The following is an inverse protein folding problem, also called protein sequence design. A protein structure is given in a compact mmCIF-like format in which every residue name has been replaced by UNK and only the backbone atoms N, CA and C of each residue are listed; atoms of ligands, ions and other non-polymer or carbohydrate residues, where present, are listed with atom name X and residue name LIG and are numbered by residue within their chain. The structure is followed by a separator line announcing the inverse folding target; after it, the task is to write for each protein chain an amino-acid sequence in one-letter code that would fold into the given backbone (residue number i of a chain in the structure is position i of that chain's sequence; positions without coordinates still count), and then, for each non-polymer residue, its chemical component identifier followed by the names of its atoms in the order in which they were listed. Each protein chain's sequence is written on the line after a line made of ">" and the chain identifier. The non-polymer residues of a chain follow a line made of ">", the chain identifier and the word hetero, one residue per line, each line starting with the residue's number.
data_IF_390196680665
#
_entry.id   IF_390196680665
#
_cell.length_a   1.000
_cell.length_b   1.000
_cell.length_c   1.000
_cell.angle_alpha   90.00
_cell.angle_beta   90.00
_cell.angle_gamma   90.00
#
_symmetry.space_group_name_H-M   'P 1'
#
loop_
_entity.id
_entity.type
_entity.pdbx_description
1 polymer ?
#
# COMPACT_ATOMS: atom_id res chain seq x y z
N UNK A 1 -15.31 13.37 13.85
CA UNK A 1 -14.47 13.86 14.52
C UNK A 1 -13.76 13.53 12.85
N UNK A 2 -12.75 14.67 12.57
CA UNK A 2 -11.89 14.51 11.95
C UNK A 2 -10.63 13.20 12.53
N UNK A 3 -10.11 12.67 11.34
CA UNK A 3 -9.35 11.70 12.11
C UNK A 3 -7.92 11.22 11.44
N UNK A 4 -6.64 11.22 11.22
CA UNK A 4 -5.31 11.04 10.79
C UNK A 4 -5.04 9.38 10.55
N UNK A 5 -5.62 8.59 9.26
CA UNK A 5 -5.51 7.58 8.99
C UNK A 5 -3.53 7.47 8.65
N UNK A 6 -3.07 5.98 9.25
CA UNK A 6 -1.73 5.68 8.87
C UNK A 6 -1.74 3.76 8.76
N UNK A 7 -0.82 3.25 8.06
CA UNK A 7 -1.14 1.86 8.34
C UNK A 7 -0.23 1.11 9.16
N UNK A 8 0.93 2.03 9.34
CA UNK A 8 2.06 1.79 10.30
C UNK A 8 2.35 2.86 11.26
N UNK A 9 2.81 3.04 12.27
CA UNK A 9 3.36 3.99 12.88
C UNK A 9 4.81 4.10 13.52
N UNK A 10 5.36 4.50 14.36
CA UNK A 10 6.56 4.32 15.04
C UNK A 10 6.75 3.68 16.13
N UNK A 11 5.65 3.21 16.86
CA UNK A 11 5.64 1.81 17.31
C UNK A 11 5.93 0.86 16.92
N UNK A 12 5.01 0.79 16.00
CA UNK A 12 5.63 -0.60 14.90
C UNK A 12 6.88 -0.83 14.31
N UNK A 13 8.14 0.23 14.14
CA UNK A 13 9.58 0.39 13.79
C UNK A 13 9.83 -0.03 14.90
N UNK A 14 9.96 0.36 16.00
CA UNK A 14 10.43 0.03 17.14
C UNK A 14 10.80 -1.16 17.39
N UNK A 15 12.09 -1.67 18.46
CA UNK A 15 12.45 -3.21 18.56
C UNK A 15 11.20 -3.68 19.08
N UNK A 16 10.55 -4.95 18.68
CA UNK A 16 9.93 -5.85 19.61
C UNK A 16 8.41 -6.19 19.01
N UNK A 17 8.53 -5.04 17.29
CA UNK A 17 7.20 -5.23 16.52
C UNK A 17 8.23 -4.90 15.26
N UNK A 18 7.08 -5.58 14.09
CA UNK A 18 8.05 -5.30 13.11
C UNK A 18 6.95 -4.85 12.23
N UNK A 19 7.16 -3.82 10.78
CA UNK A 19 7.12 -3.19 9.79
C UNK A 19 6.05 -4.24 9.50
N UNK A 20 5.32 -3.41 8.28
CA UNK A 20 4.27 -4.46 7.69
C UNK A 20 4.96 -4.73 6.33
N UNK A 21 6.14 -3.89 5.91
CA UNK A 21 6.79 -4.74 5.38
C UNK A 21 7.62 -6.08 5.52
N UNK A 22 7.77 -6.29 6.94
CA UNK A 22 8.54 -7.24 7.24
C UNK A 22 7.89 -8.17 7.86
N UNK A 23 6.53 -7.57 7.69
CA UNK A 23 5.52 -8.80 8.49
C UNK A 23 4.80 -9.72 6.64
N UNK A 24 5.68 -8.72 5.67
CA UNK A 24 4.32 -9.24 4.96
C UNK A 24 6.16 -10.52 3.98
N UNK A 25 6.92 -9.27 4.03
CA UNK A 25 8.33 -10.31 3.39
C UNK A 25 9.09 -11.02 4.22
N UNK A 26 9.79 -10.51 5.72
CA UNK A 26 10.41 -11.00 6.51
C UNK A 26 11.52 -11.06 5.97
N UNK A 27 12.44 -12.12 6.26
CA UNK A 27 14.22 -12.18 5.90
C UNK A 27 14.30 -12.63 4.62
N UNK A 28 13.21 -12.75 4.15
CA UNK A 28 13.64 -12.68 2.11
C UNK A 28 13.58 -11.28 1.86
N UNK A 29 13.68 -10.29 2.44
CA UNK A 29 13.76 -9.02 2.29
C UNK A 29 15.26 -8.71 1.64
N UNK A 30 16.26 -9.77 2.60
CA UNK A 30 17.95 -9.56 2.39
C UNK A 30 18.43 -9.94 1.00
N UNK A 31 17.44 -10.94 0.60
CA UNK A 31 17.81 -12.25 -0.56
C UNK A 31 17.60 -11.73 -2.28
N UNK A 32 16.17 -11.06 -1.73
CA UNK A 32 14.98 -11.04 -2.85
C UNK A 32 14.72 -9.85 -3.82
N UNK A 33 15.19 -8.69 -2.77
CA UNK A 33 14.83 -6.81 -2.90
C UNK A 33 15.69 -6.43 -4.52
N UNK A 34 16.08 -7.62 -5.07
CA UNK A 34 17.25 -7.57 -6.40
C UNK A 34 16.11 -7.06 -7.15
N UNK A 35 16.10 -5.79 -7.98
CA UNK A 35 15.15 -5.38 -9.33
C UNK A 35 15.48 -6.65 -10.04
N UNK A 36 14.42 -6.62 -11.60
CA UNK A 36 14.72 -7.92 -12.44
C UNK A 36 15.93 -7.46 -13.22
N UNK A 37 16.44 -8.46 -13.69
CA UNK A 37 17.75 -8.50 -14.61
C UNK A 37 19.02 -8.09 -13.01
N UNK A 38 19.11 -8.04 -11.88
CA UNK A 38 20.08 -7.72 -10.94
C UNK A 38 20.24 -9.40 -9.55
N UNK A 39 19.05 -10.09 -9.71
CA UNK A 39 19.19 -11.13 -8.67
C UNK A 39 17.73 -12.25 -8.62
N UNK A 40 17.59 -13.06 -8.10
CA UNK A 40 16.21 -13.95 -8.23
C UNK A 40 15.39 -13.16 -7.77
N UNK A 41 14.21 -13.72 -8.02
CA UNK A 41 12.93 -13.19 -7.45
C UNK A 41 12.19 -14.38 -6.35
N UNK A 42 11.98 -13.63 -5.82
CA UNK A 42 10.90 -14.54 -4.66
C UNK A 42 9.17 -14.51 -5.09
N UNK A 43 8.05 -14.94 -4.91
CA UNK A 43 6.40 -14.76 -4.49
C UNK A 43 6.32 -14.15 -3.27
N UNK A 44 6.68 -14.06 -2.39
CA UNK A 44 6.87 -13.76 -0.87
C UNK A 44 7.19 -12.19 -1.27
N UNK A 45 8.15 -12.01 -1.61
CA UNK A 45 8.41 -10.61 -1.75
C UNK A 45 7.74 -9.82 -3.15
N UNK A 46 7.54 -10.71 -4.04
CA UNK A 46 6.30 -10.06 -4.99
C UNK A 46 5.17 -9.80 -4.29
N UNK A 47 4.44 -10.60 -3.47
CA UNK A 47 3.71 -10.81 -2.93
C UNK A 47 3.29 -9.09 -1.78
N UNK A 48 4.71 -9.03 -0.64
CA UNK A 48 4.92 -8.26 -0.36
C UNK A 48 4.57 -6.87 -0.82
N UNK A 49 5.21 -6.81 -1.75
CA UNK A 49 5.37 -5.44 -2.69
C UNK A 49 4.08 -5.06 -3.13
N UNK A 50 2.90 -5.97 -3.72
CA UNK A 50 1.78 -5.72 -4.63
C UNK A 50 0.81 -5.67 -2.65
N UNK A 51 0.76 -6.41 -1.67
CA UNK A 51 0.16 -6.21 -0.37
C UNK A 51 0.61 -4.22 0.43
N UNK A 52 1.85 -4.19 0.58
CA UNK A 52 2.04 -3.35 0.98
C UNK A 52 1.56 -2.06 0.50
N UNK A 53 1.59 -1.78 -1.17
CA UNK A 53 1.28 -0.88 -1.74
C UNK A 53 -0.55 -0.88 -1.69
N UNK A 54 -1.11 -1.87 -1.64
CA UNK A 54 -2.17 -1.92 -1.08
C UNK A 54 -2.65 -1.50 0.09
N UNK A 55 -2.37 -2.30 1.13
CA UNK A 55 -2.57 -1.41 2.49
C UNK A 55 -2.73 -0.02 2.68
N UNK A 56 -1.55 0.28 1.89
CA UNK A 56 -1.46 2.27 2.44
C UNK A 56 -2.23 2.81 1.31
N UNK A 57 -2.81 2.21 0.10
CA UNK A 57 -3.97 2.82 -0.69
C UNK A 57 -4.58 2.58 -0.11
N UNK A 58 -5.49 1.61 0.74
CA UNK A 58 -6.84 1.02 1.29
C UNK A 58 -6.50 2.45 2.34
N UNK A 59 -5.36 2.34 3.28
CA UNK A 59 -5.64 3.37 4.45
C UNK A 59 -5.88 4.53 4.27
N UNK A 60 -4.90 5.06 2.73
CA UNK A 60 -5.22 6.58 2.58
C UNK A 60 -6.54 6.79 2.00
N UNK A 61 -7.03 5.84 1.16
CA UNK A 61 -8.43 6.36 0.90
C UNK A 61 -10.11 5.91 2.28
N UNK A 62 -9.74 5.23 2.43
CA UNK A 62 -10.83 5.14 3.80
C UNK A 62 -10.42 5.28 5.16
N UNK A 63 -9.02 5.68 5.67
CA UNK A 63 -8.49 5.76 7.32
C UNK A 63 -9.43 6.67 7.65
N UNK A 64 -9.64 7.64 7.30
CA UNK A 64 -9.63 9.23 7.88
C UNK A 64 -9.92 10.33 6.75
N UNK A 65 -9.25 11.77 7.25
CA UNK A 65 -9.38 13.32 6.76
C UNK A 65 -8.21 13.60 6.50
N UNK A 66 -7.31 12.60 6.70
CA UNK A 66 -5.57 12.93 6.81
C UNK A 66 -4.76 11.49 6.57
N UNK A 67 -3.81 11.47 6.02
CA UNK A 67 -2.85 10.41 6.05
C UNK A 67 -1.52 10.76 6.55
N UNK A 68 -0.73 10.37 7.26
CA UNK A 68 0.22 9.59 7.61
C UNK A 68 1.16 8.53 7.69
N UNK A 69 2.12 8.89 7.28
CA UNK A 69 3.80 8.13 6.81
C UNK A 69 4.92 8.30 8.55
N UNK A 70 5.13 7.37 8.44
CA UNK A 70 6.43 7.35 9.42
C UNK A 70 7.82 6.96 8.57
N UNK A 71 8.78 7.84 8.77
CA UNK A 71 9.98 7.78 8.02
C UNK A 71 10.62 6.15 7.66
N UNK A 72 10.61 6.16 6.56
CA UNK A 72 11.57 4.74 5.66
C UNK A 72 10.27 3.88 5.12
N UNK A 73 8.66 4.01 5.89
CA UNK A 73 7.72 3.12 5.77
C UNK A 73 6.95 3.40 4.55
N UNK A 74 7.31 4.94 3.66
CA UNK A 74 6.91 5.36 2.18
C UNK A 74 7.57 4.13 1.41
N UNK A 75 9.19 3.43 1.45
CA UNK A 75 9.14 2.47 1.02
C UNK A 75 9.78 1.06 1.11
N UNK A 76 9.32 1.07 2.40
CA UNK A 76 9.32 -0.45 3.33
C UNK A 76 10.65 -0.90 3.63
N UNK A 77 11.32 0.69 4.49
CA UNK A 77 12.59 -0.05 5.25
C UNK A 77 12.18 -1.47 5.82
N UNK A 78 13.39 -1.78 5.37
CA UNK A 78 13.72 -3.06 6.47
C UNK A 78 14.01 -3.09 7.65
N UNK A 79 13.97 -4.41 8.38
CA UNK A 79 14.51 -4.57 9.33
C UNK A 79 13.78 -3.47 10.79
N UNK A 80 14.20 -2.83 11.69
CA UNK A 80 13.80 -2.41 13.17
C UNK A 80 14.77 -1.19 13.24
N UNK A 81 14.08 -0.09 14.43
CA UNK A 81 14.74 1.09 15.04
C UNK A 81 15.15 0.25 16.34
N UNK A 82 15.94 0.73 16.62
CA UNK A 82 16.75 0.09 18.00
C UNK A 82 18.05 1.72 18.12
N UNK A 83 17.14 2.42 19.43
CA UNK A 83 18.39 3.66 20.05
C UNK A 83 19.43 2.77 20.82
N UNK A 84 20.53 3.26 20.67
CA UNK A 84 21.41 3.31 22.09
C UNK A 84 21.36 3.17 23.10
N UNK A 85 21.07 1.77 24.08
CA UNK A 85 20.69 1.44 24.97
C UNK A 85 21.13 0.61 26.03
N UNK A 86 21.80 0.94 27.28
CA UNK A 86 22.25 -0.02 27.96
C UNK A 86 21.35 -1.33 29.03
N UNK A 87 21.72 -2.15 29.70
CA UNK A 87 20.96 -3.23 30.08
C UNK A 87 19.78 -2.53 31.33
N UNK A 88 18.72 -2.89 30.98
CA UNK A 88 17.56 -2.67 32.34
C UNK A 88 16.40 -3.99 32.30
N UNK A 89 16.21 -2.85 33.54
CA UNK A 89 15.03 -3.92 33.84
C UNK A 89 13.55 -3.99 34.17
N UNK A 90 12.52 -4.69 33.61
CA UNK A 90 10.74 -4.17 33.18
C UNK A 90 10.52 -3.70 34.48
N UNK A 91 10.14 -2.65 34.80
CA UNK A 91 9.58 -1.98 35.97
C UNK A 91 8.26 -2.95 36.87
N UNK A 92 7.58 -3.58 35.89
CA UNK A 92 5.81 -4.42 36.34
C UNK A 92 6.47 -5.73 36.29
N UNK A 93 7.77 -6.22 36.02
CA UNK A 93 7.67 -8.09 36.26
C UNK A 93 9.14 -8.24 37.04
N UNK A 94 10.29 -7.31 36.38
CA UNK A 94 11.49 -6.69 37.42
C UNK A 94 12.35 -7.73 36.28
N UNK A 95 11.81 -8.36 35.14
CA UNK A 95 12.62 -8.99 34.40
C UNK A 95 13.70 -8.43 33.31
N UNK A 96 14.97 -8.70 33.65
CA UNK A 96 16.34 -8.58 32.86
C UNK A 96 15.84 -8.08 31.20
N UNK A 97 16.38 -7.38 30.72
CA UNK A 97 15.98 -6.74 29.28
C UNK A 97 17.48 -6.02 28.96
N UNK A 98 17.98 -7.03 28.18
CA UNK A 98 19.60 -6.77 27.56
C UNK A 98 19.33 -5.38 26.88
N UNK A 99 20.38 -4.82 26.62
CA UNK A 99 20.66 -3.47 26.06
C UNK A 99 21.29 -3.75 24.61
N UNK A 100 21.52 -2.65 23.85
CA UNK A 100 22.25 -3.13 22.56
C UNK A 100 23.72 -2.51 22.87
N UNK A 101 24.30 -2.57 24.01
CA UNK A 101 26.00 -2.40 23.57
C UNK A 101 26.44 -0.64 23.69
N UNK A 102 24.99 0.10 23.35
CA UNK A 102 25.12 1.97 22.87
C UNK A 102 25.77 1.39 21.12
N UNK A 103 24.76 0.78 20.59
CA UNK A 103 24.87 0.06 18.92
C UNK A 103 24.12 1.72 18.16
N UNK A 104 24.63 1.90 16.91
CA UNK A 104 23.97 2.87 16.42
C UNK A 104 23.38 2.60 14.88
N UNK A 105 23.69 0.46 14.83
CA UNK A 105 23.26 0.14 13.85
C UNK A 105 22.04 -0.01 13.42
N UNK A 106 20.86 0.70 14.32
CA UNK A 106 19.42 -0.04 13.97
C UNK A 106 18.82 1.51 14.18
N UNK A 107 19.73 2.56 14.83
CA UNK A 107 19.17 4.17 14.53
C UNK A 107 19.64 5.08 13.79
N UNK A 108 19.19 4.22 12.70
CA UNK A 108 19.41 5.00 11.06
C UNK A 108 18.03 4.68 10.56
N UNK A 109 18.13 5.58 8.73
CA UNK A 109 17.59 5.36 7.59
C UNK A 109 18.49 4.61 6.42
N UNK A 110 17.96 3.82 6.04
CA UNK A 110 19.00 3.38 4.91
C UNK A 110 18.39 3.89 3.56
N UNK A 111 18.08 5.14 3.15
CA UNK A 111 17.64 5.85 2.24
C UNK A 111 18.74 5.00 0.85
N UNK A 112 19.79 4.94 0.83
CA UNK A 112 20.10 4.25 -0.48
C UNK A 112 19.60 3.05 -1.01
N UNK A 113 18.62 2.22 -0.39
CA UNK A 113 18.15 1.11 -0.21
C UNK A 113 17.04 1.85 -1.37
N UNK A 114 16.38 2.96 -1.03
CA UNK A 114 15.66 3.44 -2.25
C UNK A 114 16.22 4.16 -2.86
N UNK A 115 17.01 4.74 -3.33
CA UNK A 115 17.69 5.46 -4.67
C UNK A 115 18.22 4.36 -5.49
N UNK A 116 18.69 3.27 -4.67
CA UNK A 116 19.38 2.35 -5.71
C UNK A 116 18.27 1.68 -6.89
N UNK A 117 18.37 1.69 -7.97
CA UNK A 117 18.02 1.36 -9.25
C UNK A 117 17.76 -0.03 -9.51
N UNK A 118 19.12 -0.67 -8.78
CA UNK A 118 18.68 -2.27 -9.06
C UNK A 118 18.27 -2.65 -7.79
N UNK A 119 17.33 -2.05 -6.95
CA UNK A 119 16.55 -2.89 -5.73
C UNK A 119 15.07 -2.47 -6.13
N UNK A 120 13.98 -3.02 -5.80
CA UNK A 120 12.36 -2.87 -5.25
C UNK A 120 12.50 -2.04 -4.69
N UNK A 121 13.02 -1.33 -3.18
CA UNK A 121 12.41 -0.63 -3.05
C UNK A 121 12.27 0.89 -3.43
N UNK A 122 12.89 1.13 -4.82
CA UNK A 122 12.33 2.69 -5.75
C UNK A 122 11.14 2.15 -5.88
N UNK A 123 10.74 1.18 -5.90
CA UNK A 123 9.37 0.87 -6.82
C UNK A 123 7.80 0.87 -5.37
N UNK A 124 8.32 0.92 -4.30
CA UNK A 124 7.26 1.10 -3.14
C UNK A 124 7.16 3.04 -2.82
N UNK A 125 8.64 3.09 -3.42
CA UNK A 125 8.47 4.72 -3.04
C UNK A 125 8.33 5.63 -4.04
N UNK A 126 7.75 5.06 -5.20
CA UNK A 126 7.74 5.40 -6.53
C UNK A 126 6.01 5.64 -6.50
N UNK A 127 5.62 4.34 -6.07
CA UNK A 127 4.10 4.21 -5.58
C UNK A 127 3.61 5.06 -4.48
N UNK A 128 4.03 5.38 -3.49
CA UNK A 128 3.66 6.64 -2.61
C UNK A 128 3.76 7.63 -2.78
N UNK A 129 5.24 8.15 -3.74
CA UNK A 129 4.72 9.59 -4.13
C UNK A 129 3.59 9.93 -5.59
N UNK A 130 3.44 8.16 -5.91
CA UNK A 130 1.88 8.65 -6.69
C UNK A 130 0.87 8.88 -6.14
N UNK A 131 0.64 7.62 -5.19
CA UNK A 131 -0.49 8.57 -3.63
C UNK A 131 -0.46 9.49 -3.62
N UNK A 132 0.72 10.88 -3.13
CA UNK A 132 0.31 11.69 -2.25
C UNK A 132 -0.02 12.65 -3.89
N UNK A 133 0.48 12.18 -5.12
CA UNK A 133 0.48 13.38 -6.53
C UNK A 133 -1.29 13.10 -6.48
N UNK A 134 -1.88 11.51 -6.43
CA UNK A 134 -2.98 11.63 -6.58
C UNK A 134 -4.17 12.12 -5.97
N UNK A 135 -3.77 12.20 -4.68
CA UNK A 135 -4.81 13.27 -3.60
C UNK A 135 -4.63 14.47 -3.48
N UNK A 136 -3.24 15.17 -4.04
CA UNK A 136 -2.27 16.64 -5.03
C UNK A 136 -3.79 16.98 -5.62
N UNK A 137 -3.98 16.45 -6.27
CA UNK A 137 -5.03 16.43 -7.61
C UNK A 137 -6.37 16.05 -7.64
N UNK A 138 -7.04 15.49 -6.51
CA UNK A 138 -8.50 15.10 -6.51
C UNK A 138 -9.10 15.65 -5.27
N UNK A 139 -8.38 15.74 -3.78
CA UNK A 139 -8.59 15.94 -2.57
C UNK A 139 -8.96 14.76 -1.93
N UNK A 140 -8.77 13.57 -2.24
CA UNK A 140 -9.93 12.54 -2.02
C UNK A 140 -9.39 12.41 -0.72
N UNK A 141 -8.34 12.66 -0.06
CA UNK A 141 -8.56 12.10 0.95
C UNK A 141 -9.43 13.09 2.27
N UNK A 142 -9.40 14.16 2.37
CA UNK A 142 -10.67 15.53 2.66
C UNK A 142 -12.13 15.33 2.04
N UNK A 143 -12.44 15.19 1.30
CA UNK A 143 -14.04 14.66 0.35
C UNK A 143 -14.80 14.25 1.58
N UNK A 144 -15.74 14.71 0.87
CA UNK A 144 -17.12 14.12 2.17
C UNK A 144 -17.67 13.41 1.95
N UNK A 145 -17.59 13.12 0.62
CA UNK A 145 -18.07 11.37 -0.43
C UNK A 145 -17.31 10.49 0.37
N UNK A 146 -17.72 9.28 0.73
CA UNK A 146 -17.24 8.23 1.25
C UNK A 146 -18.29 6.94 0.93
N UNK A 147 -18.07 5.84 0.17
CA UNK A 147 -19.19 5.09 -0.13
C UNK A 147 -18.36 3.90 -0.32
N UNK A 148 -18.42 2.45 0.37
CA UNK A 148 -18.36 1.22 0.28
C UNK A 148 -19.47 0.72 -0.29
N UNK A 149 -18.91 -0.23 -1.90
CA UNK A 149 -20.48 -0.13 -2.39
C UNK A 149 -19.71 -2.12 -2.48
N UNK A 150 -18.41 -2.88 -2.22
CA UNK A 150 -18.56 -3.72 -2.57
C UNK A 150 -17.72 -4.24 -0.85
N UNK A 151 -17.65 -5.77 -0.38
CA UNK A 151 -16.93 -5.83 0.61
C UNK A 151 -17.02 -7.39 0.31
N UNK A 152 -16.31 -8.06 -1.02
CA UNK A 152 -16.61 -9.22 -1.20
C UNK A 152 -15.71 -10.37 -0.70
N UNK A 153 -16.28 -11.10 0.58
CA UNK A 153 -15.54 -12.06 0.78
C UNK A 153 -15.04 -13.38 0.47
N UNK A 154 -15.97 -13.88 -1.19
CA UNK A 154 -15.27 -14.93 -2.11
C UNK A 154 -14.18 -14.60 -2.93
N UNK A 155 -14.77 -13.34 -3.15
CA UNK A 155 -13.84 -12.51 -4.48
C UNK A 155 -12.34 -11.76 -3.95
N UNK A 156 -12.23 -11.62 -2.19
CA UNK A 156 -11.82 -10.66 -1.67
C UNK A 156 -11.34 -9.58 -2.79
N UNK A 157 -13.03 -8.72 -3.12
CA UNK A 157 -12.67 -7.97 -3.97
C UNK A 157 -13.35 -6.26 -3.07
N UNK A 158 -12.85 -4.97 -2.50
CA UNK A 158 -13.40 -4.20 -2.57
C UNK A 158 -13.56 -3.45 -3.48
N UNK A 159 -14.52 -2.57 -3.06
CA UNK A 159 -14.79 -1.30 -4.11
C UNK A 159 -15.40 -0.19 -3.42
N UNK A 160 -14.68 0.92 -3.54
CA UNK A 160 -15.06 1.85 -2.54
C UNK A 160 -15.12 3.73 -3.12
N UNK A 161 -16.24 4.74 -3.29
CA UNK A 161 -15.69 6.07 -3.69
C UNK A 161 -15.34 6.67 -2.67
N UNK A 162 -14.33 7.48 -2.92
CA UNK A 162 -14.26 8.59 -1.87
C UNK A 162 -13.82 9.80 -3.04
N UNK A 163 -14.82 11.09 -2.82
CA UNK A 163 -14.10 12.08 -3.49
C UNK A 163 -15.32 11.46 -5.17
N UNK A 164 -14.45 12.10 -5.82
CA UNK A 164 -14.69 11.45 -7.11
C UNK A 164 -14.04 10.50 -7.93
N UNK A 165 -13.36 9.31 -7.21
CA UNK A 165 -12.62 8.18 -7.41
C UNK A 165 -13.56 7.33 -7.28
N UNK A 166 -13.22 6.31 -8.10
CA UNK A 166 -14.05 4.67 -7.74
C UNK A 166 -12.58 3.97 -7.68
N UNK A 167 -12.38 3.36 -6.57
CA UNK A 167 -10.89 2.37 -5.85
C UNK A 167 -11.43 0.90 -6.06
N UNK A 168 -10.94 0.41 -7.19
CA UNK A 168 -11.17 -1.35 -6.32
C UNK A 168 -9.99 -1.72 -6.49
N UNK A 169 -9.80 -2.92 -4.79
CA UNK A 169 -9.03 -3.90 -4.68
C UNK A 169 -9.30 -4.90 -4.81
N UNK A 170 -7.64 -6.14 -5.51
CA UNK A 170 -8.66 -7.25 -5.66
C UNK A 170 -7.56 -8.02 -4.08
N UNK A 171 -7.48 -8.27 -3.78
CA UNK A 171 -6.87 -8.78 -2.49
C UNK A 171 -6.97 -10.67 -2.54
N UNK A 172 -7.68 -10.86 -3.58
CA UNK A 172 -7.79 -12.97 -3.83
C UNK A 172 -5.93 -12.95 -4.25
N UNK A 173 -5.41 -13.96 -3.59
CA UNK A 173 -4.03 -14.61 -3.61
C UNK A 173 -3.53 -14.78 -4.76
N UNK A 174 -4.75 -15.24 -5.95
CA UNK A 174 -4.18 -15.99 -7.08
C UNK A 174 -5.88 -15.76 -8.18
N UNK A 175 -6.31 -14.98 -8.33
CA UNK A 175 -7.95 -14.98 -9.23
C UNK A 175 -7.65 -13.72 -9.49
N UNK A 176 -7.89 -13.35 -10.72
CA UNK A 176 -7.86 -12.32 -11.74
C UNK A 176 -9.36 -12.27 -12.07
N UNK A 177 -9.84 -11.22 -12.81
CA UNK A 177 -11.53 -10.73 -12.86
C UNK A 177 -11.79 -9.86 -14.15
N UNK A 178 -11.70 -11.01 -15.51
CA UNK A 178 -12.00 -9.78 -16.59
C UNK A 178 -13.76 -9.54 -15.99
N UNK A 179 -13.56 -8.46 -17.20
CA UNK A 179 -15.45 -7.52 -17.11
C UNK A 179 -16.27 -7.93 -15.82
N UNK A 180 -15.13 -7.59 -14.65
CA UNK A 180 -15.83 -7.27 -13.52
C UNK A 180 -16.66 -6.33 -13.09
N UNK A 181 -17.93 -6.15 -12.95
CA UNK A 181 -18.85 -5.07 -12.76
C UNK A 181 -18.55 -4.19 -11.23
N UNK A 182 -18.56 -2.80 -11.30
CA UNK A 182 -18.00 -2.78 -10.20
C UNK A 182 -19.56 -1.27 -10.53
N UNK A 183 -19.80 -0.29 -9.25
CA UNK A 183 -21.00 0.30 -8.91
C UNK A 183 -20.62 1.62 -8.92
N UNK A 184 -21.21 3.07 -9.51
CA UNK A 184 -20.47 4.15 -9.21
C UNK A 184 -21.50 5.31 -8.80
N UNK A 185 -21.34 6.02 -8.34
CA UNK A 185 -22.15 7.22 -8.37
C UNK A 185 -22.50 8.07 -9.81
N UNK A 186 -21.68 8.08 -10.34
CA UNK A 186 -21.94 9.23 -11.36
C UNK A 186 -21.54 8.40 -12.43
N UNK A 187 -22.58 8.93 -13.41
CA UNK A 187 -22.52 8.72 -15.42
C UNK A 187 -21.25 9.00 -15.46
N UNK A 188 -20.75 8.71 -16.95
CA UNK A 188 -19.69 8.69 -17.82
C UNK A 188 -18.38 7.78 -17.76
N UNK A 189 -17.59 8.33 -18.84
CA UNK A 189 -16.55 7.81 -18.98
C UNK A 189 -15.28 7.67 -17.64
N UNK A 190 -15.18 6.56 -17.54
CA UNK A 190 -14.29 6.53 -16.40
C UNK A 190 -12.64 6.56 -16.69
N UNK A 191 -11.68 7.00 -16.46
CA UNK A 191 -10.04 6.34 -17.05
C UNK A 191 -9.62 6.29 -16.00
N UNK A 192 -8.30 5.23 -16.04
CA UNK A 192 -7.62 4.60 -14.96
C UNK A 192 -6.48 5.56 -14.82
N UNK A 193 -6.64 5.91 -13.27
CA UNK A 193 -5.53 7.58 -12.83
C UNK A 193 -4.39 6.88 -12.04
N UNK A 194 -4.39 5.86 -11.80
CA UNK A 194 -3.62 5.18 -10.50
C UNK A 194 -3.75 3.54 -10.94
N UNK A 195 -2.69 2.92 -11.21
CA UNK A 195 -2.52 1.23 -11.30
C UNK A 195 -1.73 0.84 -9.79
N UNK A 196 -1.37 -0.13 -9.56
CA UNK A 196 -0.60 -0.58 -8.57
C UNK A 196 0.10 -1.11 -9.31
N UNK A 197 -0.59 -1.46 -10.59
CA UNK A 197 0.14 -2.69 -11.60
C UNK A 197 1.25 -2.10 -12.66
N UNK A 198 1.40 -0.46 -12.42
CA UNK A 198 2.61 -0.33 -14.08
C UNK A 198 3.77 -0.61 -13.59
N UNK A 199 4.71 -1.12 -14.19
CA UNK A 199 5.96 -1.39 -14.28
C UNK A 199 6.89 -0.37 -12.96
N UNK A 200 6.42 0.75 -13.44
CA UNK A 200 7.57 1.84 -12.49
C UNK A 200 6.67 1.64 -11.43
N UNK A 201 5.83 0.69 -10.47
CA UNK A 201 5.92 0.26 -9.15
C UNK A 201 5.99 -1.14 -9.40
N UNK A 202 6.71 -1.77 -10.28
CA UNK A 202 7.41 -2.73 -10.26
C UNK A 202 5.76 -3.89 -10.74
N UNK A 203 4.78 -3.52 -11.15
CA UNK A 203 3.57 -4.48 -11.42
C UNK A 203 4.16 -5.01 -12.72
N UNK A 204 3.28 -5.90 -13.84
CA UNK A 204 3.11 -6.30 -14.87
C UNK A 204 2.29 -5.99 -15.41
N UNK A 205 1.67 -5.16 -15.30
CA UNK A 205 1.33 -3.91 -16.68
C UNK A 205 -0.11 -4.47 -17.16
N UNK A 206 -0.83 -5.56 -16.60
CA UNK A 206 -1.99 -6.40 -16.77
C UNK A 206 -3.07 -5.11 -16.88
N UNK A 207 -3.26 -4.01 -16.02
CA UNK A 207 -4.04 -2.80 -15.91
C UNK A 207 -2.68 -1.26 -15.50
N UNK A 208 -3.08 -1.17 -17.20
CA UNK A 208 -1.93 0.35 -17.19
C UNK A 208 -2.83 1.01 -17.98
N UNK A 209 -2.15 2.28 -17.56
CA UNK A 209 -2.64 3.75 -18.70
C UNK A 209 -1.87 3.36 -20.12
N UNK A 210 -1.20 2.75 -20.39
CA UNK A 210 -0.63 3.02 -21.45
C UNK A 210 -1.52 2.32 -22.72
N UNK A 211 -2.51 1.53 -22.05
CA UNK A 211 -3.73 0.93 -23.07
C UNK A 211 -4.79 2.21 -23.71
N UNK A 212 -5.00 3.49 -22.95
CA UNK A 212 -6.23 4.40 -22.66
C UNK A 212 -7.34 3.78 -22.68
N UNK A 213 -7.58 3.03 -21.90
CA UNK A 213 -8.68 2.09 -21.67
C UNK A 213 -9.90 3.17 -21.21
N UNK A 214 -10.89 3.63 -21.81
CA UNK A 214 -12.10 3.78 -21.15
C UNK A 214 -13.55 3.05 -20.86
N UNK A 215 -13.63 3.20 -19.57
CA UNK A 215 -15.13 2.62 -18.79
C UNK A 215 -15.97 3.16 -18.91
N UNK A 216 -17.08 2.84 -19.64
CA UNK A 216 -18.05 3.67 -19.78
C UNK A 216 -19.65 2.75 -19.26
N UNK A 217 -19.72 3.67 -18.13
CA UNK A 217 -21.07 2.79 -17.43
C UNK A 217 -22.42 3.13 -18.18
N UNK A 218 -22.89 2.45 -17.09
CA UNK A 218 -24.53 1.92 -17.78
C UNK A 218 -25.45 2.46 -16.43
N UNK A 219 -26.92 2.31 -16.70
CA UNK A 219 -27.58 2.67 -15.77
C UNK A 219 -28.21 1.69 -15.28
N UNK A 220 -28.81 1.46 -13.97
CA UNK A 220 -28.99 0.27 -13.10
C UNK A 220 -28.49 0.41 -11.56
N UNK A 221 -29.25 -0.39 -11.02
CA UNK A 221 -28.66 -0.41 -9.81
C UNK A 221 -27.58 -1.89 -9.97
N UNK A 222 -26.90 -1.18 -9.21
CA UNK A 222 -25.56 -2.21 -8.51
C UNK A 222 -24.94 -2.02 -7.47
N UNK A 223 -24.55 -3.33 -6.55
CA UNK A 223 -24.20 -2.75 -5.15
C UNK A 223 -24.57 -1.40 -4.33
N UNK A 224 -25.96 -1.10 -4.56
CA UNK A 224 -26.38 0.00 -3.79
C UNK A 224 -26.13 1.39 -4.74
N UNK A 225 -25.41 1.32 -6.03
CA UNK A 225 -25.26 2.56 -6.83
C UNK A 225 -26.55 3.01 -8.07
N UNK A 226 -26.65 3.93 -8.54
CA UNK A 226 -27.15 4.19 -9.58
C UNK A 226 -26.32 3.67 -11.47
N UNK A 227 -25.38 3.76 -10.92
CA UNK A 227 -24.03 3.23 -11.93
C UNK A 227 -23.67 2.27 -11.85
N UNK A 228 -22.79 1.59 -13.21
CA UNK A 228 -21.62 1.10 -13.17
C UNK A 228 -21.25 0.44 -14.24
N UNK A 229 -19.96 -0.05 -14.45
CA UNK A 229 -19.02 -0.37 -15.33
C UNK A 229 -18.16 -1.50 -15.43
N UNK A 230 -17.63 -1.98 -16.05
CA UNK A 230 -17.07 -3.06 -16.13
C UNK A 230 -15.23 -2.85 -16.00
N UNK A 231 -14.67 -3.41 -15.28
CA UNK A 231 -13.15 -3.16 -15.42
C UNK A 231 -12.55 -4.19 -15.51
N UNK A 232 -10.81 -3.97 -16.37
CA UNK A 232 -10.30 -5.27 -16.69
C UNK A 232 -11.11 -5.74 -18.35
N UNK A 233 -11.10 -4.98 -19.65
CA UNK A 233 -11.76 -5.44 -20.66
C UNK A 233 -10.65 -5.10 -21.33
#
# INVERSE_FOLDING_TARGET
>A
EPCVGYAESHDQALVGDKTIAFWLMDKDMYDFMAAPGYGPTSPTVDRGIALHKMIRLLTMALGGESYLTFMGNEFGHPEWIDFPRDDTYSTSTGEFIPGNGGSLDKCRRRWDLADADFLKYQYLLKFDRAMMHLDKAFGFVSAPHTWVSRKDEGDKVIVAERGDLVFVFNFHPTQSYSDYRVGCCNPGPYKLVLSSDEAVFGGYENVSKKYDAEYITAEGNYDNRPHSFQVYT
#
